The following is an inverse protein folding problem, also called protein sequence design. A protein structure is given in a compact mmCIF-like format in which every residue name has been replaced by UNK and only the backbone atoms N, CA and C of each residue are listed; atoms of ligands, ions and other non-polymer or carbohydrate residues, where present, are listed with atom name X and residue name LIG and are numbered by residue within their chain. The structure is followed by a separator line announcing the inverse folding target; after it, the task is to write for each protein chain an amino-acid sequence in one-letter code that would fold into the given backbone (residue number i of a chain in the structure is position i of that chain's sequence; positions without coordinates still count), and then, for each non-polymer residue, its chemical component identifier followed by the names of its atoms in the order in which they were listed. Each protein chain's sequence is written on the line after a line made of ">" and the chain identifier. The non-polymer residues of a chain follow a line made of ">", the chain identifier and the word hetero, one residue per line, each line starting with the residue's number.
data_IF_176278949211
#
_entry.id   IF_176278949211
#
_cell.length_a   1.000
_cell.length_b   1.000
_cell.length_c   1.000
_cell.angle_alpha   90.00
_cell.angle_beta   90.00
_cell.angle_gamma   90.00
#
_symmetry.space_group_name_H-M   'P 1'
#
loop_
_entity.id
_entity.type
_entity.pdbx_description
1 polymer ?
#
# COMPACT_ATOMS: atom_id res chain seq x y z
N UNK A 1 9.67 28.52 -40.73
CA UNK A 1 9.83 28.42 -39.34
C UNK A 1 8.95 28.41 -38.13
N UNK A 2 7.74 27.30 -37.78
CA UNK A 2 7.72 26.99 -36.64
C UNK A 2 7.74 25.97 -36.64
N UNK A 3 8.19 25.07 -35.24
CA UNK A 3 8.09 23.78 -35.00
C UNK A 3 9.28 23.54 -34.26
N UNK A 4 9.85 24.68 -32.92
CA UNK A 4 10.63 24.09 -31.86
C UNK A 4 10.12 24.55 -30.13
N UNK A 5 8.57 24.45 -30.25
CA UNK A 5 7.84 24.84 -28.84
C UNK A 5 6.83 24.29 -28.32
N UNK A 6 6.46 22.99 -29.03
CA UNK A 6 5.71 22.24 -28.88
C UNK A 6 6.53 20.66 -27.79
N UNK A 7 7.87 20.27 -27.87
CA UNK A 7 8.36 19.19 -27.16
C UNK A 7 8.45 19.94 -25.61
N UNK A 8 8.43 20.93 -24.94
CA UNK A 8 9.14 21.13 -23.76
C UNK A 8 7.83 21.60 -22.77
N UNK A 9 6.35 21.25 -23.43
CA UNK A 9 5.23 21.28 -22.55
C UNK A 9 4.85 20.09 -22.40
N UNK A 10 5.33 19.56 -23.48
CA UNK A 10 4.63 17.57 -23.55
C UNK A 10 5.83 16.97 -22.50
N UNK A 11 6.51 16.95 -22.00
CA UNK A 11 7.46 16.55 -21.18
C UNK A 11 6.92 16.48 -19.62
N UNK A 12 6.23 17.98 -19.57
CA UNK A 12 5.85 18.10 -18.12
C UNK A 12 4.84 18.09 -17.84
N UNK A 13 3.79 18.11 -19.22
CA UNK A 13 2.64 17.16 -19.09
C UNK A 13 2.55 15.57 -18.95
N UNK A 14 3.20 15.19 -19.39
CA UNK A 14 3.98 13.36 -19.06
C UNK A 14 4.07 13.42 -17.45
N UNK A 15 4.95 14.29 -17.08
CA UNK A 15 5.11 14.01 -16.00
C UNK A 15 4.12 14.53 -13.88
N UNK A 16 2.65 14.41 -15.36
CA UNK A 16 1.70 15.17 -14.39
C UNK A 16 0.70 13.95 -13.97
N UNK A 17 0.71 12.67 -14.89
CA UNK A 17 0.23 11.70 -15.25
C UNK A 17 1.09 10.45 -15.44
N UNK A 18 1.57 9.80 -14.38
CA UNK A 18 2.17 8.31 -13.67
C UNK A 18 1.18 7.17 -14.10
N UNK A 19 1.29 6.82 -15.89
CA UNK A 19 0.12 6.42 -16.59
C UNK A 19 0.06 4.71 -15.40
N UNK A 20 1.40 4.29 -14.30
CA UNK A 20 1.26 3.40 -13.17
C UNK A 20 0.12 3.43 -12.31
N UNK A 21 -0.24 4.84 -12.18
CA UNK A 21 -1.00 5.62 -10.68
C UNK A 21 -2.46 5.20 -11.06
N UNK A 22 -2.95 4.85 -12.25
CA UNK A 22 -4.31 4.21 -13.07
C UNK A 22 -4.08 2.77 -13.40
N UNK A 23 -3.46 2.67 -13.63
CA UNK A 23 -3.33 1.23 -14.23
C UNK A 23 -3.80 0.27 -13.85
N UNK A 24 -4.29 0.15 -12.36
CA UNK A 24 -5.29 -1.11 -12.17
C UNK A 24 -6.47 -1.11 -12.08
N UNK A 25 -7.18 0.09 -12.52
CA UNK A 25 -8.57 0.54 -12.87
C UNK A 25 -8.51 -0.34 -14.48
N UNK A 26 -9.48 -0.81 -14.55
CA UNK A 26 -9.71 -1.85 -15.85
C UNK A 26 -10.65 -0.48 -16.58
N UNK A 27 -10.05 0.80 -17.21
CA UNK A 27 -11.20 1.60 -17.61
C UNK A 27 -12.41 1.23 -18.75
N UNK A 28 -11.81 -0.23 -19.64
CA UNK A 28 -12.77 -0.38 -20.69
C UNK A 28 -13.57 -1.25 -20.08
N UNK A 29 -13.50 -1.87 -18.69
CA UNK A 29 -14.47 -2.56 -18.32
C UNK A 29 -15.62 -1.26 -17.49
N UNK A 30 -14.47 -0.34 -16.53
CA UNK A 30 -15.44 0.68 -16.26
C UNK A 30 -16.85 1.42 -16.93
N UNK A 31 -15.70 2.09 -17.92
CA UNK A 31 -16.74 2.67 -19.38
C UNK A 31 -18.27 1.71 -19.55
N UNK A 32 -18.54 0.51 -19.00
CA UNK A 32 -19.15 -0.06 -19.88
C UNK A 32 -20.14 -1.19 -18.44
N UNK A 33 -19.78 -0.71 -17.18
CA UNK A 33 -20.00 -1.45 -15.73
C UNK A 33 -21.29 -1.00 -15.50
N UNK A 34 -22.58 -1.40 -14.84
CA UNK A 34 -23.42 -1.28 -14.45
C UNK A 34 -23.83 -1.77 -12.94
N UNK A 35 -22.62 -2.73 -12.72
CA UNK A 35 -22.62 -2.84 -11.06
C UNK A 35 -21.13 -2.59 -10.44
N UNK A 36 -20.91 -2.48 -9.48
CA UNK A 36 -19.53 -2.45 -9.19
C UNK A 36 -18.32 -3.58 -9.48
N UNK A 37 -17.15 -3.39 -9.84
CA UNK A 37 -16.79 -4.92 -10.05
C UNK A 37 -15.15 -4.78 -8.67
N UNK A 38 -14.71 -5.68 -9.14
CA UNK A 38 -12.98 -5.59 -7.74
C UNK A 38 -12.37 -5.13 -8.72
N UNK A 39 -10.71 -4.68 -8.46
CA UNK A 39 -9.89 -4.72 -8.85
C UNK A 39 -8.99 -5.65 -8.77
N UNK A 40 -8.59 -6.74 -9.80
CA UNK A 40 -7.97 -8.10 -9.73
C UNK A 40 -6.52 -7.81 -9.29
N UNK A 41 -6.48 -6.74 -10.07
CA UNK A 41 -4.25 -6.91 -10.21
C UNK A 41 -3.94 -5.21 -9.86
N UNK A 42 -3.45 -5.97 -8.31
CA UNK A 42 -2.95 -3.98 -7.95
C UNK A 42 -1.22 -3.68 -8.11
N UNK A 43 -1.11 -2.83 -8.34
CA UNK A 43 -0.12 -2.21 -8.86
C UNK A 43 0.74 -1.46 -7.50
N UNK A 44 2.11 -1.35 -7.19
CA UNK A 44 2.37 -0.72 -5.80
C UNK A 44 2.55 1.04 -5.98
N UNK A 45 2.21 1.91 -7.61
CA UNK A 45 1.95 3.32 -7.24
C UNK A 45 0.30 3.07 -7.46
N UNK A 46 -0.47 2.29 -7.48
CA UNK A 46 -1.94 2.75 -7.69
C UNK A 46 -2.37 3.80 -6.68
N UNK A 47 -2.83 5.09 -7.03
CA UNK A 47 -3.60 6.32 -6.51
C UNK A 47 -5.15 6.51 -6.74
N UNK A 48 -5.87 5.56 -6.39
CA UNK A 48 -7.63 6.19 -6.30
C UNK A 48 -8.07 6.82 -5.83
N UNK A 49 -9.19 7.43 -5.78
CA UNK A 49 -9.72 8.32 -5.06
C UNK A 49 -10.72 7.29 -4.52
N UNK A 50 -10.78 6.50 -2.83
CA UNK A 50 -11.06 6.10 -2.03
C UNK A 50 -12.52 6.43 -1.21
N UNK A 51 -13.74 5.62 -1.34
CA UNK A 51 -14.74 6.20 -0.11
C UNK A 51 -15.12 4.66 0.71
N UNK A 52 -14.08 5.28 1.83
CA UNK A 52 -14.30 3.60 3.11
C UNK A 52 -15.26 4.78 3.94
N UNK A 53 -15.94 3.13 4.37
CA UNK A 53 -17.10 3.50 5.58
C UNK A 53 -15.90 3.68 7.17
N UNK A 54 -16.40 4.81 7.67
CA UNK A 54 -15.43 5.13 8.75
C UNK A 54 -15.97 4.04 9.78
N UNK A 55 -15.68 3.31 10.21
CA UNK A 55 -15.62 2.41 11.67
C UNK A 55 -13.87 2.09 12.35
N UNK A 56 -14.38 1.13 13.39
CA UNK A 56 -13.02 1.41 14.11
C UNK A 56 -12.07 0.03 13.72
N UNK A 57 -12.42 -0.46 12.62
CA UNK A 57 -11.25 -1.08 12.14
C UNK A 57 -10.66 -0.38 10.92
N UNK A 58 -11.29 0.84 10.75
CA UNK A 58 -10.80 1.27 9.31
C UNK A 58 -9.79 1.95 10.13
N UNK A 59 -8.50 1.91 8.95
CA UNK A 59 -6.90 2.66 9.08
C UNK A 59 -6.98 3.95 9.02
N UNK A 60 -6.19 4.52 10.10
CA UNK A 60 -6.12 5.99 10.26
C UNK A 60 -5.23 6.62 9.33
N UNK A 61 -5.34 7.46 8.47
CA UNK A 61 -4.56 8.16 7.39
C UNK A 61 -3.33 8.70 8.19
N UNK A 62 -1.90 8.07 7.40
CA UNK A 62 -0.45 8.15 7.88
C UNK A 62 -0.15 9.72 7.59
N UNK A 63 -0.12 10.59 8.71
CA UNK A 63 0.50 12.30 8.10
C UNK A 63 1.73 12.41 7.51
N UNK A 64 2.55 11.04 8.23
CA UNK A 64 3.86 11.01 6.81
C UNK A 64 4.19 11.58 5.37
N UNK A 65 3.42 11.06 4.81
CA UNK A 65 2.68 11.43 4.04
C UNK A 65 1.87 12.04 3.42
N UNK A 66 1.24 13.16 4.01
CA UNK A 66 -0.05 14.08 3.79
C UNK A 66 1.11 14.99 2.83
N UNK A 67 -0.11 15.61 1.32
CA UNK A 67 -0.08 16.10 0.53
C UNK A 67 1.28 15.77 -0.21
N UNK A 68 2.26 14.82 -0.08
CA UNK A 68 3.17 14.16 -0.68
C UNK A 68 2.96 13.17 -1.66
N UNK A 69 3.99 12.79 -2.51
CA UNK A 69 3.34 12.01 -3.64
C UNK A 69 2.92 10.71 -3.30
N UNK A 70 3.12 10.12 -1.68
CA UNK A 70 2.73 8.87 -1.48
C UNK A 70 1.61 8.89 -0.45
N UNK A 71 0.97 10.10 -0.39
CA UNK A 71 -0.50 10.55 0.72
C UNK A 71 -1.31 9.34 0.06
N UNK A 72 -1.95 9.30 -1.42
CA UNK A 72 -2.83 8.21 -1.24
C UNK A 72 -2.21 6.76 -1.40
N UNK A 73 -1.24 6.69 -1.86
CA UNK A 73 -0.53 5.63 -2.34
C UNK A 73 -0.48 4.57 -0.71
N UNK A 74 0.12 5.53 0.03
CA UNK A 74 0.60 4.70 1.64
C UNK A 74 -0.98 4.27 2.25
N UNK A 75 -2.05 5.44 2.10
CA UNK A 75 -3.86 4.81 2.31
C UNK A 75 -3.73 3.55 1.71
N UNK A 76 -3.79 3.31 0.25
CA UNK A 76 -4.49 2.63 -0.80
C UNK A 76 -3.81 0.88 -0.30
N UNK A 77 -2.52 1.30 0.22
CA UNK A 77 -1.25 0.44 0.34
C UNK A 77 -1.90 -0.39 1.76
N UNK A 78 -2.21 0.13 2.69
CA UNK A 78 -2.95 -0.42 4.37
C UNK A 78 -4.34 -0.26 4.17
N UNK A 79 -5.32 -0.04 3.53
CA UNK A 79 -6.18 -0.64 3.25
C UNK A 79 -6.21 -2.23 2.69
N UNK A 80 -5.25 -2.54 2.03
CA UNK A 80 -4.93 -3.80 1.26
C UNK A 80 -4.43 -4.80 2.06
N UNK A 81 -3.68 -4.12 2.81
CA UNK A 81 -3.26 -4.72 3.87
C UNK A 81 -3.82 -5.09 5.39
N UNK A 82 -5.15 -4.44 5.31
CA UNK A 82 -5.92 -4.74 6.02
C UNK A 82 -7.34 -5.65 5.99
N UNK A 83 -6.77 -6.11 4.41
CA UNK A 83 -7.90 -7.12 3.90
C UNK A 83 -9.43 -6.36 3.63
N UNK A 84 -8.78 -5.11 2.88
CA UNK A 84 -9.98 -4.11 2.28
C UNK A 84 -9.98 -4.69 0.96
N UNK A 85 -11.47 -5.29 0.10
CA UNK A 85 -11.45 -5.16 -1.49
C UNK A 85 -11.20 -3.68 -2.04
N UNK A 86 -11.14 -3.67 -2.74
CA UNK A 86 -11.00 -2.36 -3.88
C UNK A 86 -12.28 -2.65 -4.82
N UNK A 87 -13.34 -2.00 -4.72
CA UNK A 87 -14.36 -2.50 -5.97
C UNK A 87 -14.28 -0.78 -6.29
N UNK A 88 -14.59 -0.47 -7.86
CA UNK A 88 -14.29 0.12 -8.70
C UNK A 88 -15.94 0.20 -8.88
N UNK A 89 -16.85 2.02 -8.81
CA UNK A 89 -17.95 2.00 -8.51
C UNK A 89 -18.28 2.73 -10.42
N UNK A 90 -19.33 1.86 -10.84
CA UNK A 90 -20.16 2.66 -12.15
C UNK A 90 -20.41 3.30 -12.06
N UNK A 91 -20.64 4.38 -13.47
CA UNK A 91 -21.30 5.48 -13.49
C UNK A 91 -20.74 6.80 -12.16
N UNK A 92 -19.48 6.65 -11.48
CA UNK A 92 -19.23 7.73 -10.29
C UNK A 92 -17.85 8.57 -11.00
N UNK A 93 -17.69 9.98 -11.02
CA UNK A 93 -16.38 10.59 -11.83
C UNK A 93 -16.05 11.18 -10.44
N UNK A 94 -14.62 11.11 -10.02
CA UNK A 94 -13.98 12.31 -9.31
C UNK A 94 -13.13 13.36 -10.01
N UNK A 95 -14.05 14.16 -10.15
CA UNK A 95 -13.14 15.49 -10.52
C UNK A 95 -12.48 16.06 -10.33
N UNK A 96 -11.25 16.24 -10.17
CA UNK A 96 -10.45 17.19 -9.36
C UNK A 96 -9.94 18.27 -10.29
N UNK A 97 -9.44 19.24 -9.29
CA UNK A 97 -8.75 20.83 -10.48
C UNK A 97 -7.55 19.75 -10.70
N UNK A 98 -6.61 20.05 -11.36
CA UNK A 98 -5.28 19.46 -11.62
C UNK A 98 -4.14 20.29 -10.50
N UNK A 99 -3.81 20.08 -9.73
CA UNK A 99 -2.93 20.48 -8.70
C UNK A 99 -1.63 20.66 -9.88
N UNK A 100 -1.25 21.49 -11.36
CA UNK A 100 0.06 22.19 -11.60
C UNK A 100 0.79 22.54 -10.15
N UNK A 101 1.46 22.85 -9.84
CA UNK A 101 2.31 23.15 -8.68
C UNK A 101 2.50 24.49 -9.44
N UNK A 102 1.61 25.36 -9.12
CA UNK A 102 1.80 26.97 -9.01
C UNK A 102 2.82 27.73 -8.44
N UNK A 103 3.88 27.32 -7.87
CA UNK A 103 4.97 28.05 -8.51
C UNK A 103 4.73 29.18 -6.66
N UNK A 104 4.49 28.66 -5.73
CA UNK A 104 4.78 28.65 -4.40
C UNK A 104 5.99 27.76 -3.95
N UNK A 105 7.12 28.22 -3.94
CA UNK A 105 8.22 27.83 -3.23
C UNK A 105 8.48 26.58 -3.22
N UNK A 106 9.01 25.31 -4.10
CA UNK A 106 9.32 23.83 -3.88
C UNK A 106 9.77 23.06 -4.66
N UNK A 107 9.30 23.62 -6.22
CA UNK A 107 9.39 22.91 -7.48
C UNK A 107 11.22 22.53 -7.79
N UNK A 108 12.06 23.22 -7.34
CA UNK A 108 13.23 23.19 -7.29
C UNK A 108 13.86 22.81 -6.72
N UNK A 109 13.82 21.70 -5.22
CA UNK A 109 14.33 20.97 -4.39
C UNK A 109 14.18 19.57 -4.13
N UNK A 110 13.29 19.02 -5.21
CA UNK A 110 13.48 17.39 -5.32
C UNK A 110 15.35 17.42 -5.86
N UNK A 111 15.87 17.83 -4.76
CA UNK A 111 17.29 16.81 -4.80
C UNK A 111 17.00 15.47 -4.86
N UNK A 112 18.27 14.70 -5.14
CA UNK A 112 18.45 13.37 -4.73
C UNK A 112 18.19 12.95 -3.23
N UNK A 113 18.36 13.77 -2.39
CA UNK A 113 18.13 13.33 -0.97
C UNK A 113 17.00 13.28 -1.06
N UNK A 114 15.66 14.02 -0.83
CA UNK A 114 14.70 13.87 -0.74
C UNK A 114 13.92 12.91 -1.43
N UNK A 115 14.23 12.45 -2.62
CA UNK A 115 14.08 10.80 -2.97
C UNK A 115 14.46 9.79 -2.32
N UNK A 116 15.38 9.79 -1.86
CA UNK A 116 16.54 8.90 -0.40
C UNK A 116 15.20 8.83 0.89
N UNK A 117 15.01 10.23 1.27
CA UNK A 117 14.42 10.29 2.33
C UNK A 117 12.86 9.51 2.27
N UNK A 118 12.03 10.06 0.94
CA UNK A 118 10.98 9.29 0.69
C UNK A 118 10.51 7.56 0.31
N UNK A 119 11.82 7.46 0.18
CA UNK A 119 12.13 5.63 -0.06
C UNK A 119 12.08 5.00 1.60
N UNK A 120 12.97 5.64 2.06
CA UNK A 120 13.16 5.35 3.85
C UNK A 120 12.08 5.46 3.98
N UNK A 121 10.86 6.24 4.20
CA UNK A 121 9.98 6.58 4.85
C UNK A 121 8.82 5.44 4.59
N UNK A 122 8.78 4.83 2.68
CA UNK A 122 7.96 4.01 2.18
C UNK A 122 8.77 2.81 2.84
N UNK A 123 9.84 2.11 2.81
CA UNK A 123 10.39 1.38 3.72
C UNK A 123 9.94 1.52 4.91
N UNK A 124 10.58 1.71 5.66
CA UNK A 124 9.88 1.66 7.28
C UNK A 124 8.39 1.55 7.05
N UNK A 125 7.29 2.50 6.17
CA UNK A 125 5.80 2.34 6.64
C UNK A 125 5.65 1.10 5.84
N UNK A 126 6.04 0.29 4.73
CA UNK A 126 5.75 -1.07 4.31
C UNK A 126 6.19 -2.34 5.19
N UNK A 127 7.54 -2.05 6.11
CA UNK A 127 7.73 -2.41 7.10
C UNK A 127 6.66 -2.76 8.23
N UNK A 128 6.16 -1.71 8.89
CA UNK A 128 5.40 -1.69 9.59
C UNK A 128 3.99 -2.21 9.49
N UNK A 129 3.90 -2.02 8.38
CA UNK A 129 2.45 -2.59 7.48
C UNK A 129 2.70 -4.10 7.40
N UNK A 130 3.92 -5.15 7.00
CA UNK A 130 3.70 -6.38 7.41
C UNK A 130 4.19 -6.79 8.84
N UNK A 131 4.38 -6.09 9.69
CA UNK A 131 4.44 -6.43 11.03
C UNK A 131 2.91 -6.50 11.77
N UNK A 132 2.39 -5.30 10.99
CA UNK A 132 0.87 -4.99 11.88
C UNK A 132 -0.23 -5.44 11.58
N UNK A 133 -0.13 -6.20 10.31
CA UNK A 133 -0.70 -7.04 9.50
C UNK A 133 -0.93 -8.49 9.09
N UNK A 134 0.57 -8.85 9.89
CA UNK A 134 1.18 -10.07 9.55
C UNK A 134 1.24 -10.62 7.93
N UNK A 135 1.60 -10.18 6.75
CA UNK A 135 2.09 -10.21 5.54
C UNK A 135 3.51 -10.39 5.84
N UNK A 136 3.70 -11.70 5.11
CA UNK A 136 5.00 -12.84 4.73
C UNK A 136 4.82 -13.84 5.96
N UNK A 137 5.90 -14.19 5.82
CA UNK A 137 6.19 -15.76 6.21
C UNK A 137 6.85 -15.72 7.50
N UNK A 138 6.72 -14.51 8.56
CA UNK A 138 6.86 -13.81 9.92
C UNK A 138 6.34 -14.48 10.88
N UNK A 139 5.47 -15.68 10.69
CA UNK A 139 4.64 -15.81 11.43
C UNK A 139 4.80 -17.52 11.38
N UNK A 140 5.10 -18.18 10.61
CA UNK A 140 5.65 -19.68 10.39
C UNK A 140 6.59 -20.26 11.52
N UNK A 141 7.43 -19.23 11.57
CA UNK A 141 8.91 -19.63 12.25
C UNK A 141 8.26 -19.31 14.40
N UNK A 142 7.50 -18.90 14.33
CA UNK A 142 6.92 -18.37 15.81
C UNK A 142 6.29 -19.22 16.33
N UNK A 143 5.08 -19.95 15.18
CA UNK A 143 4.46 -20.82 15.49
C UNK A 143 4.70 -22.51 15.75
N UNK A 144 5.57 -22.85 14.39
CA UNK A 144 6.69 -23.67 14.67
C UNK A 144 7.42 -24.02 16.03
N UNK A 145 8.27 -22.99 16.33
CA UNK A 145 8.63 -23.08 17.49
C UNK A 145 7.99 -23.39 19.22
N UNK A 146 7.08 -22.14 18.97
CA UNK A 146 6.19 -22.74 19.69
C UNK A 146 5.45 -24.17 19.77
N UNK A 147 5.09 -24.86 18.81
CA UNK A 147 4.46 -25.94 18.58
C UNK A 147 5.76 -27.02 19.34
N UNK A 148 7.27 -26.81 18.64
CA UNK A 148 8.32 -27.79 19.41
C UNK A 148 8.59 -27.30 20.96
N UNK A 149 8.46 -26.41 21.39
CA UNK A 149 8.63 -26.23 22.74
C UNK A 149 7.39 -26.81 23.72
N UNK A 150 6.63 -26.99 23.33
CA UNK A 150 5.33 -27.15 23.67
C UNK A 150 5.47 -29.16 23.72
N UNK A 151 6.02 -30.05 22.36
CA UNK A 151 6.25 -30.96 22.34
C UNK A 151 7.60 -31.62 23.30
N UNK A 152 8.44 -31.01 23.62
CA UNK A 152 9.78 -31.30 24.24
C UNK A 152 9.36 -31.29 25.89
N UNK A 153 8.15 -30.00 26.33
CA UNK A 153 7.86 -30.76 27.91
C UNK A 153 7.36 -31.52 27.91
N UNK A 154 6.30 -32.16 27.26
CA UNK A 154 5.44 -32.85 26.86
C UNK A 154 6.86 -34.54 26.81
N UNK A 155 7.47 -34.50 26.57
CA UNK A 155 8.21 -35.51 27.00
C UNK A 155 9.06 -35.76 27.62
N UNK A 156 9.40 -34.89 28.53
CA UNK A 156 10.39 -34.55 29.18
C UNK A 156 9.12 -34.74 31.01
N UNK A 157 8.15 -34.04 30.82
CA UNK A 157 7.15 -35.01 31.98
C UNK A 157 6.79 -36.30 31.46
N UNK A 158 6.79 -36.80 30.42
CA UNK A 158 6.22 -38.28 30.56
C UNK A 158 7.82 -39.01 31.08
N UNK A 159 9.03 -38.44 31.24
CA UNK A 159 9.97 -39.12 31.10
C UNK A 159 10.03 -39.18 33.02
N UNK A 160 10.18 -38.08 33.49
CA UNK A 160 10.14 -38.27 34.87
C UNK A 160 8.88 -38.84 35.13
N UNK A 161 7.31 -39.39 34.55
CA UNK A 161 6.98 -39.81 35.41
C UNK A 161 7.13 -41.59 35.65
N UNK A 162 7.83 -41.63 34.22
CA UNK A 162 8.55 -43.03 34.16
C UNK A 162 9.57 -44.10 34.73
N UNK A 163 10.00 -42.63 35.51
CA UNK A 163 11.46 -42.83 36.12
C UNK A 163 10.81 -42.77 37.95
N UNK A 164 9.76 -42.62 38.62
CA UNK A 164 9.04 -42.35 39.63
C UNK A 164 8.39 -44.07 40.19
N UNK A 165 8.07 -44.72 38.79
CA UNK A 165 7.68 -45.75 39.21
C UNK A 165 8.46 -47.16 39.97
N UNK A 166 9.94 -47.03 39.24
CA UNK A 166 10.90 -48.02 39.82
C UNK A 166 11.27 -48.00 41.48
N UNK A 167 10.63 -46.88 42.16
CA UNK A 167 11.16 -47.19 43.39
C UNK A 167 10.52 -47.29 44.41
#
# INVERSE_FOLDING_TARGET
>A
MKGHLNSFLDSSLQRLTDPDAHRSTDYRAWFRANEPYEVEVYHEKYEPFVIVKKTSLTPSFDEQFLEGPLDRISYTMELLAAGYDLLVLPNVWAITELSVPVSSSGINDYGLFHQTELYIKRFEFIAGLMQNYKIGPCQEEEEEEEEEEEEEQKEEEQRMERQGENG
#
